data_IF_066877696671
#
_entry.id   IF_066877696671
#
_cell.length_a   1.000
_cell.length_b   1.000
_cell.length_c   1.000
_cell.angle_alpha   90.00
_cell.angle_beta   90.00
_cell.angle_gamma   90.00
#
_symmetry.space_group_name_H-M   'P 1'
#
loop_
_entity.id
_entity.type
_entity.pdbx_description
1 polymer ?
#
# COMPACT_ATOMS: atom_id res chain seq x y z
N UNK A 1 41.88 -12.78 -31.80
CA UNK A 1 40.75 -12.65 -32.64
C UNK A 1 40.08 -14.13 -32.99
N UNK A 2 39.17 -14.55 -32.04
CA UNK A 2 38.38 -15.70 -32.54
C UNK A 2 37.12 -15.82 -31.39
N UNK A 3 35.94 -15.70 -32.11
CA UNK A 3 34.68 -16.08 -31.57
C UNK A 3 34.11 -17.26 -31.36
N UNK A 4 34.38 -17.49 -30.08
CA UNK A 4 33.76 -19.03 -30.07
C UNK A 4 31.96 -18.35 -29.61
N UNK A 5 30.75 -18.60 -30.49
CA UNK A 5 29.78 -18.83 -30.62
C UNK A 5 29.23 -19.81 -29.20
N UNK A 6 28.53 -19.02 -28.29
CA UNK A 6 27.60 -19.84 -27.08
C UNK A 6 26.19 -19.74 -27.80
N UNK A 7 25.28 -21.06 -28.07
CA UNK A 7 24.05 -21.56 -28.34
C UNK A 7 23.60 -21.58 -27.19
N UNK A 8 22.62 -20.64 -27.03
CA UNK A 8 20.86 -20.88 -26.25
C UNK A 8 19.84 -21.66 -26.61
N UNK A 9 20.20 -23.02 -26.23
CA UNK A 9 19.13 -23.69 -26.52
C UNK A 9 17.72 -24.05 -25.62
N UNK A 10 16.75 -23.77 -26.22
CA UNK A 10 15.46 -23.66 -25.04
C UNK A 10 14.58 -24.74 -24.99
N UNK A 11 15.04 -25.67 -23.92
CA UNK A 11 14.56 -27.17 -23.77
C UNK A 11 13.15 -26.97 -23.37
N UNK A 12 12.20 -27.51 -23.76
CA UNK A 12 10.62 -27.23 -23.84
C UNK A 12 10.89 -28.92 -23.43
N UNK A 13 10.61 -29.28 -22.00
CA UNK A 13 10.26 -30.73 -21.44
C UNK A 13 8.65 -30.68 -21.08
N UNK A 14 7.95 -31.48 -21.72
CA UNK A 14 6.13 -31.47 -21.51
C UNK A 14 6.39 -32.45 -20.53
N UNK A 15 6.26 -32.25 -19.60
CA UNK A 15 5.81 -32.64 -17.78
C UNK A 15 4.37 -32.85 -18.01
N UNK A 16 3.82 -34.12 -18.56
CA UNK A 16 2.17 -34.73 -18.70
C UNK A 16 2.11 -34.82 -17.17
N UNK A 17 1.69 -34.42 -16.74
CA UNK A 17 0.39 -34.12 -15.59
C UNK A 17 0.00 -33.23 -14.23
N UNK A 18 -0.55 -32.77 -14.35
CA UNK A 18 -1.19 -31.86 -13.47
C UNK A 18 -0.64 -31.30 -12.40
N UNK A 19 -0.14 -29.51 -12.73
CA UNK A 19 -0.64 -28.61 -12.17
C UNK A 19 0.91 -27.42 -12.57
N UNK A 20 -0.18 -26.23 -12.93
CA UNK A 20 0.53 -25.21 -13.75
C UNK A 20 1.70 -24.74 -12.91
N UNK A 21 3.20 -24.69 -13.33
CA UNK A 21 4.31 -23.69 -13.08
C UNK A 21 4.91 -24.40 -14.11
N UNK A 22 5.66 -23.12 -14.80
CA UNK A 22 6.58 -23.30 -15.90
C UNK A 22 8.01 -23.20 -15.48
N UNK A 23 8.34 -24.00 -14.65
CA UNK A 23 10.15 -23.81 -14.32
C UNK A 23 10.61 -23.69 -15.68
N UNK A 24 11.67 -22.74 -16.04
CA UNK A 24 12.43 -22.89 -16.79
C UNK A 24 14.20 -23.29 -16.66
N UNK A 25 14.19 -24.27 -16.79
CA UNK A 25 15.71 -24.33 -16.39
C UNK A 25 16.74 -24.27 -17.38
N UNK A 26 17.53 -23.45 -17.64
CA UNK A 26 19.12 -22.61 -18.42
C UNK A 26 19.89 -24.31 -18.19
N UNK A 27 20.18 -24.89 -18.98
CA UNK A 27 21.66 -25.61 -18.90
C UNK A 27 22.62 -24.99 -20.24
N UNK A 28 23.46 -24.52 -19.60
CA UNK A 28 24.57 -24.26 -20.82
C UNK A 28 25.89 -25.05 -21.31
N UNK A 29 25.44 -25.76 -22.14
CA UNK A 29 26.88 -26.65 -22.50
C UNK A 29 27.81 -25.60 -23.29
N UNK A 30 29.18 -25.66 -22.61
CA UNK A 30 30.26 -25.41 -23.58
C UNK A 30 30.37 -26.16 -25.03
N UNK A 31 30.47 -26.04 -26.03
CA UNK A 31 31.00 -26.71 -26.87
C UNK A 31 32.44 -27.40 -26.81
N UNK A 32 32.43 -29.08 -26.58
CA UNK A 32 33.97 -29.22 -26.39
C UNK A 32 34.45 -30.42 -25.60
N UNK A 33 33.51 -30.51 -24.39
CA UNK A 33 34.21 -31.85 -23.63
C UNK A 33 32.52 -32.84 -23.18
N UNK A 34 33.66 -34.06 -22.92
CA UNK A 34 32.67 -35.55 -23.09
C UNK A 34 33.01 -35.54 -21.25
N UNK A 35 32.01 -35.50 -20.68
CA UNK A 35 32.05 -36.01 -19.01
C UNK A 35 30.90 -35.11 -18.34
N UNK A 36 30.24 -35.74 -17.27
CA UNK A 36 28.81 -35.19 -16.50
C UNK A 36 29.76 -34.73 -15.19
N UNK A 37 29.01 -33.94 -14.46
CA UNK A 37 28.93 -33.43 -13.12
C UNK A 37 29.90 -32.57 -12.65
N UNK A 38 29.41 -31.16 -12.90
CA UNK A 38 29.74 -29.85 -11.71
C UNK A 38 28.45 -30.16 -10.65
N UNK A 39 28.42 -30.50 -9.54
CA UNK A 39 27.49 -29.79 -8.62
C UNK A 39 27.84 -28.73 -8.12
N UNK A 40 27.23 -27.35 -8.60
CA UNK A 40 27.54 -26.20 -7.82
C UNK A 40 26.06 -25.88 -6.86
N UNK A 41 26.55 -25.27 -5.88
CA UNK A 41 25.98 -25.05 -4.75
C UNK A 41 25.29 -23.67 -5.03
N UNK A 42 24.43 -23.65 -5.34
CA UNK A 42 23.55 -22.37 -4.82
C UNK A 42 23.13 -21.99 -3.41
N UNK A 43 23.84 -21.15 -3.14
CA UNK A 43 23.35 -20.00 -2.15
C UNK A 43 22.81 -18.58 -2.31
N UNK A 44 21.23 -18.46 -2.00
CA UNK A 44 21.17 -17.41 -1.97
C UNK A 44 21.77 -16.12 -1.07
N UNK A 45 22.27 -14.92 -1.49
CA UNK A 45 23.03 -14.37 -0.45
C UNK A 45 22.48 -12.54 -1.14
N UNK A 46 21.77 -11.73 -0.73
CA UNK A 46 21.73 -10.30 -0.89
C UNK A 46 20.50 -10.53 -2.51
N UNK A 47 19.91 -11.44 -2.74
CA UNK A 47 19.17 -11.06 -4.00
C UNK A 47 20.15 -11.75 -5.51
N UNK A 48 21.26 -11.79 -5.19
CA UNK A 48 21.94 -12.43 -6.32
C UNK A 48 22.50 -13.82 -6.57
N UNK A 49 22.16 -14.54 -7.79
CA UNK A 49 22.84 -15.41 -7.88
C UNK A 49 23.87 -15.47 -8.65
N UNK A 50 25.06 -15.79 -7.84
CA UNK A 50 26.26 -16.03 -8.14
C UNK A 50 26.94 -17.40 -8.99
N UNK A 51 26.72 -17.39 -10.21
CA UNK A 51 27.37 -18.81 -10.98
C UNK A 51 29.15 -18.81 -10.99
N UNK A 52 29.78 -19.19 -9.75
CA UNK A 52 31.13 -19.72 -9.69
C UNK A 52 31.19 -20.68 -10.38
N UNK A 53 32.08 -20.55 -12.09
CA UNK A 53 32.28 -21.32 -13.07
C UNK A 53 33.73 -21.13 -12.58
N UNK A 54 34.61 -21.94 -12.14
CA UNK A 54 35.86 -21.74 -12.14
C UNK A 54 36.97 -21.66 -12.99
N UNK A 55 36.37 -21.36 -14.22
CA UNK A 55 37.42 -21.55 -15.42
C UNK A 55 36.89 -20.32 -17.10
N UNK A 56 35.93 -19.58 -16.32
CA UNK A 56 35.62 -18.56 -17.37
C UNK A 56 35.43 -17.17 -16.78
N UNK A 57 35.90 -16.05 -16.91
CA UNK A 57 35.71 -14.65 -16.44
C UNK A 57 34.60 -14.70 -15.96
N UNK A 58 34.56 -14.13 -14.32
CA UNK A 58 32.73 -14.11 -13.99
C UNK A 58 32.18 -12.66 -15.11
N UNK A 59 31.18 -13.10 -16.15
CA UNK A 59 30.35 -12.81 -16.52
C UNK A 59 29.31 -12.34 -15.35
N UNK A 60 28.77 -10.96 -14.72
CA UNK A 60 28.24 -10.81 -13.90
C UNK A 60 26.68 -10.78 -14.52
N UNK A 61 25.75 -11.77 -14.42
CA UNK A 61 24.53 -11.66 -15.20
C UNK A 61 23.59 -11.24 -14.03
N UNK A 62 23.58 -10.15 -14.02
CA UNK A 62 21.96 -9.42 -13.11
C UNK A 62 20.94 -9.94 -13.94
N UNK A 63 20.23 -11.13 -13.46
CA UNK A 63 18.81 -11.31 -13.90
C UNK A 63 17.80 -10.18 -13.19
N UNK A 64 16.90 -9.01 -13.34
CA UNK A 64 16.15 -8.83 -12.89
C UNK A 64 14.65 -9.60 -12.72
N UNK A 65 14.16 -10.33 -11.89
CA UNK A 65 13.18 -11.30 -11.89
C UNK A 65 12.93 -11.98 -10.78
N UNK A 66 12.84 -11.96 -9.82
CA UNK A 66 11.48 -12.83 -9.15
C UNK A 66 11.62 -13.87 -8.58
N UNK A 67 13.06 -14.04 -7.55
CA UNK A 67 13.27 -15.15 -6.23
C UNK A 67 12.15 -14.55 -5.66
N UNK A 68 10.83 -15.82 -6.11
CA UNK A 68 9.71 -15.24 -5.30
C UNK A 68 10.39 -16.27 -3.46
N UNK A 69 10.56 -14.74 -2.96
CA UNK A 69 10.79 -15.43 -1.37
C UNK A 69 9.85 -15.79 -0.52
N UNK A 70 8.90 -16.81 -1.46
CA UNK A 70 7.72 -17.36 -0.06
C UNK A 70 8.50 -18.39 -0.13
N UNK A 71 9.39 -18.97 1.28
CA UNK A 71 9.65 -19.58 1.66
C UNK A 71 8.34 -20.27 2.76
N UNK A 72 8.23 -21.51 3.08
CA UNK A 72 7.06 -22.08 3.86
C UNK A 72 6.32 -21.40 5.41
N UNK A 73 5.38 -21.51 5.94
CA UNK A 73 5.11 -20.76 6.77
C UNK A 73 5.38 -21.70 7.89
N UNK A 74 6.25 -20.41 8.26
CA UNK A 74 6.46 -21.16 9.89
C UNK A 74 5.89 -21.46 10.78
N UNK A 75 5.66 -21.93 12.16
CA UNK A 75 5.01 -21.56 13.19
C UNK A 75 5.76 -21.43 14.04
N UNK A 76 4.79 -20.98 15.26
CA UNK A 76 5.33 -20.41 16.91
C UNK A 76 5.94 -19.10 16.73
N UNK A 77 5.42 -18.26 16.08
CA UNK A 77 5.78 -16.88 15.73
C UNK A 77 4.89 -16.68 16.93
N UNK A 78 4.51 -15.93 18.84
CA UNK A 78 4.20 -15.34 19.55
C UNK A 78 3.41 -14.30 19.00
N UNK A 79 3.28 -13.34 19.29
CA UNK A 79 2.22 -12.11 19.45
C UNK A 79 1.60 -11.48 20.11
N UNK A 80 2.03 -10.03 20.47
CA UNK A 80 1.21 -9.39 21.58
C UNK A 80 1.01 -7.83 21.19
N UNK A 81 0.10 -6.85 21.36
CA UNK A 81 0.00 -5.79 21.01
C UNK A 81 0.40 -4.37 22.18
N UNK A 82 0.63 -3.56 21.37
CA UNK A 82 1.30 -2.39 22.36
C UNK A 82 0.70 -0.78 21.79
N UNK A 83 0.60 -0.25 22.24
CA UNK A 83 0.81 1.31 22.00
C UNK A 83 0.84 2.59 23.12
N UNK A 84 2.58 2.88 23.40
CA UNK A 84 2.99 3.54 24.30
C UNK A 84 3.69 4.58 23.98
N UNK A 85 3.20 4.92 23.31
CA UNK A 85 3.93 6.70 22.61
C UNK A 85 5.66 6.82 22.24
N UNK A 86 5.85 5.39 23.12
CA UNK A 86 7.55 5.96 23.18
C UNK A 86 8.28 5.63 21.74
N UNK A 87 9.15 5.92 21.48
CA UNK A 87 9.72 5.95 19.99
C UNK A 87 10.38 4.58 19.99
N UNK A 88 10.29 4.25 18.35
CA UNK A 88 10.91 2.98 17.90
C UNK A 88 12.47 2.93 18.20
N UNK A 89 12.70 2.11 18.76
CA UNK A 89 14.44 1.59 18.90
C UNK A 89 14.96 1.86 17.74
N UNK A 90 14.68 1.31 16.26
CA UNK A 90 15.09 1.34 15.14
C UNK A 90 15.00 2.43 14.58
N UNK A 91 14.53 3.51 15.36
CA UNK A 91 14.62 5.52 14.61
C UNK A 91 16.16 6.27 16.18
N UNK A 92 16.49 5.39 16.95
CA UNK A 92 17.41 5.89 17.55
C UNK A 92 18.50 6.43 17.26
N UNK A 93 18.91 5.80 16.32
CA UNK A 93 20.25 6.30 15.63
C UNK A 93 20.17 7.51 14.46
N UNK A 94 18.67 7.66 14.42
CA UNK A 94 18.51 8.75 13.18
C UNK A 94 18.53 10.14 14.02
N UNK A 95 18.28 10.10 14.95
CA UNK A 95 17.83 11.37 15.85
C UNK A 95 19.94 11.80 16.52
N UNK A 96 20.32 12.44 15.90
CA UNK A 96 21.52 12.91 16.28
C UNK A 96 21.68 14.69 16.00
N UNK A 97 21.67 15.33 17.41
CA UNK A 97 21.75 14.80 18.77
C UNK A 97 20.22 14.43 18.95
N UNK A 98 20.40 13.33 20.08
CA UNK A 98 19.51 12.84 21.20
C UNK A 98 18.57 13.86 21.39
N UNK A 99 17.17 13.74 21.28
CA UNK A 99 16.53 15.04 21.83
C UNK A 99 15.42 13.77 22.74
N UNK A 100 15.07 13.43 23.72
CA UNK A 100 13.96 12.33 24.41
C UNK A 100 13.09 12.85 24.50
N UNK A 101 12.42 13.98 24.12
CA UNK A 101 11.50 15.09 24.82
C UNK A 101 11.04 14.36 22.94
N UNK A 102 11.26 14.53 21.68
CA UNK A 102 11.01 14.22 20.54
C UNK A 102 11.09 12.88 20.13
N UNK A 103 11.29 12.12 20.97
CA UNK A 103 11.54 10.66 20.79
C UNK A 103 10.24 9.80 21.10
N UNK A 104 9.10 10.07 19.96
CA UNK A 104 7.82 9.61 20.39
C UNK A 104 7.84 8.60 18.89
N UNK A 105 6.38 7.49 19.34
CA UNK A 105 6.61 6.83 18.24
C UNK A 105 5.54 7.62 16.92
N UNK A 106 5.83 7.00 15.83
CA UNK A 106 5.30 8.00 14.81
C UNK A 106 3.65 7.85 14.16
N UNK A 107 3.10 8.33 14.20
CA UNK A 107 1.25 7.88 13.66
C UNK A 107 1.52 7.16 12.68
N UNK A 108 2.38 7.26 11.59
CA UNK A 108 2.31 6.99 10.94
C UNK A 108 2.32 4.81 10.64
N UNK A 109 3.35 4.69 11.83
CA UNK A 109 3.50 3.49 11.94
C UNK A 109 2.40 2.66 12.63
N UNK A 110 0.97 2.87 12.91
CA UNK A 110 -0.20 2.82 13.22
C UNK A 110 -0.61 1.46 11.99
N UNK A 111 -1.81 0.67 12.44
CA UNK A 111 -2.15 -0.16 11.14
C UNK A 111 -2.43 0.72 9.72
N UNK A 112 -1.83 0.15 9.22
CA UNK A 112 -2.63 0.62 7.55
C UNK A 112 -3.08 -0.41 6.66
N UNK A 113 -4.09 0.27 5.93
CA UNK A 113 -4.77 -0.74 4.66
C UNK A 113 -3.60 -0.45 3.39
N UNK A 114 -3.45 -1.79 3.12
CA UNK A 114 -2.42 -1.49 1.65
C UNK A 114 -3.29 -0.60 0.66
N UNK A 115 -4.59 -0.55 0.54
CA UNK A 115 -5.03 -0.45 -0.72
C UNK A 115 -5.26 1.14 -0.73
N UNK A 116 -4.89 1.96 0.44
CA UNK A 116 -4.46 3.34 0.81
C UNK A 116 -3.14 4.01 0.39
N UNK A 117 -2.64 2.91 0.06
CA UNK A 117 -1.08 2.78 -0.66
C UNK A 117 -0.98 2.25 -1.89
N UNK A 118 -1.99 2.15 -2.92
CA UNK A 118 -1.31 1.42 -4.11
C UNK A 118 -1.64 -0.26 -4.35
N UNK A 119 -2.12 -0.27 -2.52
CA UNK A 119 -2.68 -1.60 -2.64
C UNK A 119 -1.72 -3.32 -2.18
N UNK A 120 -2.42 -4.22 -2.15
CA UNK A 120 -1.30 -5.74 -1.04
C UNK A 120 -0.34 -6.03 -1.70
N UNK A 121 1.03 -6.34 -1.85
CA UNK A 121 1.87 -6.53 -2.35
C UNK A 121 2.15 -8.03 -2.43
N UNK A 122 1.35 -8.86 -1.02
CA UNK A 122 1.16 -10.07 -1.34
C UNK A 122 0.06 -10.69 -1.06
N UNK A 123 -1.03 -9.92 -1.21
CA UNK A 123 -2.55 -9.67 -0.84
C UNK A 123 -3.10 -9.35 0.68
N UNK A 124 -1.97 -9.32 1.27
CA UNK A 124 -2.23 -8.90 2.72
C UNK A 124 -3.22 -7.44 3.31
N UNK A 125 -3.84 -7.70 3.94
CA UNK A 125 -5.20 -7.02 4.06
C UNK A 125 -4.60 -5.78 5.15
N UNK A 126 -3.43 -5.61 5.66
CA UNK A 126 -2.80 -4.52 6.77
C UNK A 126 -1.32 -4.68 6.80
N UNK A 127 -0.65 -3.60 6.88
CA UNK A 127 0.75 -2.91 6.96
C UNK A 127 0.94 -2.64 8.41
N UNK A 128 2.10 -3.32 9.10
CA UNK A 128 1.76 -3.22 10.29
C UNK A 128 3.33 -3.14 10.69
N UNK A 129 3.41 -2.18 11.54
CA UNK A 129 5.39 -2.00 12.60
C UNK A 129 4.87 -3.00 13.52
N UNK A 130 6.47 -3.61 14.72
CA UNK A 130 5.89 -4.06 15.75
C UNK A 130 7.58 -4.43 16.30
N UNK A 131 7.63 -4.47 17.40
CA UNK A 131 8.74 -4.80 18.26
C UNK A 131 9.23 -6.06 18.43
N UNK A 132 10.44 -6.84 17.67
CA UNK A 132 10.83 -8.17 17.68
C UNK A 132 11.55 -9.03 18.82
N UNK A 133 11.59 -10.14 19.47
CA UNK A 133 12.74 -10.60 20.37
C UNK A 133 14.06 -10.55 19.50
N UNK A 134 15.05 -11.10 20.06
CA UNK A 134 16.36 -11.49 19.67
C UNK A 134 16.21 -12.23 19.13
N UNK A 135 15.75 -13.53 19.30
CA UNK A 135 15.76 -14.65 18.67
C UNK A 135 14.80 -14.21 17.34
N UNK A 136 13.87 -13.76 16.65
CA UNK A 136 13.54 -13.09 15.86
C UNK A 136 13.78 -12.27 14.94
N UNK A 137 14.98 -11.61 15.54
CA UNK A 137 16.04 -10.22 15.08
C UNK A 137 16.53 -11.10 14.38
N UNK A 138 17.44 -12.12 15.01
CA UNK A 138 18.60 -12.87 14.40
C UNK A 138 17.92 -13.95 13.11
N UNK A 139 16.45 -14.45 13.17
CA UNK A 139 16.29 -14.73 11.84
C UNK A 139 16.11 -13.83 10.43
N UNK A 140 15.69 -12.38 11.10
CA UNK A 140 15.41 -11.63 10.39
C UNK A 140 16.81 -10.45 9.19
N UNK A 141 17.68 -11.05 10.24
CA UNK A 141 18.78 -10.92 9.53
C UNK A 141 19.63 -9.55 10.06
N UNK A 142 20.60 -8.96 9.05
CA UNK A 142 20.79 -7.78 9.05
C UNK A 142 19.85 -6.73 9.36
N UNK A 143 19.69 -5.13 9.54
CA UNK A 143 19.32 -4.13 8.97
C UNK A 143 19.02 -4.01 7.60
N UNK A 144 17.80 -3.48 6.87
CA UNK A 144 17.90 -3.13 5.42
C UNK A 144 18.05 -1.89 5.75
N UNK A 145 18.32 -1.21 4.62
CA UNK A 145 19.18 0.15 4.10
C UNK A 145 17.87 1.09 3.96
N UNK A 146 16.66 0.60 4.62
CA UNK A 146 15.35 1.73 5.04
C UNK A 146 15.71 1.86 6.69
N UNK A 147 14.75 2.75 6.66
CA UNK A 147 13.74 2.72 8.00
C UNK A 147 14.39 2.02 9.32
N UNK A 148 15.45 2.59 9.48
CA UNK A 148 16.16 2.94 10.69
C UNK A 148 17.32 1.83 10.96
N UNK A 149 18.18 1.66 12.31
CA UNK A 149 19.38 0.63 12.16
C UNK A 149 18.80 0.40 14.07
N UNK A 150 19.88 -0.87 14.21
CA UNK A 150 19.33 -1.08 15.40
C UNK A 150 20.89 -1.27 16.09
N UNK A 151 21.44 0.14 16.75
CA UNK A 151 22.77 0.30 17.24
C UNK A 151 23.08 -0.59 18.53
N UNK A 152 22.01 -1.34 19.36
CA UNK A 152 22.40 -1.82 20.48
C UNK A 152 21.51 -3.29 20.31
N UNK A 153 21.61 -4.11 19.10
CA UNK A 153 21.66 -4.99 18.75
C UNK A 153 20.67 -6.29 17.84
N UNK A 154 20.80 -7.44 17.57
CA UNK A 154 20.45 -8.33 16.94
C UNK A 154 20.01 -8.09 15.81
N UNK A 155 19.89 -6.96 14.92
CA UNK A 155 19.74 -6.31 13.46
C UNK A 155 18.25 -6.82 13.20
N UNK A 156 17.74 -6.59 11.41
CA UNK A 156 16.20 -6.71 11.46
C UNK A 156 15.97 -5.39 11.36
N UNK A 157 15.82 -4.12 11.40
CA UNK A 157 15.46 -2.64 11.50
C UNK A 157 14.96 -2.88 10.30
N UNK A 158 13.40 -2.47 9.84
CA UNK A 158 13.13 -2.33 8.56
C UNK A 158 12.86 -3.58 7.48
N UNK A 159 12.82 -4.90 8.49
CA UNK A 159 13.19 -6.40 7.78
C UNK A 159 11.31 -6.80 8.81
N UNK A 160 11.00 -7.01 7.28
CA UNK A 160 9.14 -7.52 7.10
C UNK A 160 9.15 -9.23 6.93
N UNK A 161 7.87 -9.35 7.87
CA UNK A 161 7.34 -10.59 7.82
C UNK A 161 5.68 -10.51 7.19
N UNK A 162 5.94 -11.86 6.87
CA UNK A 162 4.24 -11.87 6.52
C UNK A 162 3.67 -12.44 7.33
N UNK A 163 2.72 -12.11 8.25
CA UNK A 163 2.28 -13.31 9.04
C UNK A 163 0.36 -13.31 8.33
N UNK A 164 -0.12 -14.37 9.15
CA UNK A 164 -1.61 -14.92 9.44
C UNK A 164 -2.06 -15.00 10.75
N UNK A 165 -2.83 -15.53 11.42
CA UNK A 165 -3.38 -15.15 12.85
C UNK A 165 -4.73 -16.25 12.87
N UNK A 166 -4.14 -17.87 12.87
CA UNK A 166 -5.52 -18.54 12.47
C UNK A 166 -6.34 -18.76 13.13
N UNK A 167 -6.05 -18.34 14.39
CA UNK A 167 -7.45 -17.74 15.86
C UNK A 167 -7.97 -17.09 15.51
N UNK A 168 -7.66 -15.84 14.69
CA UNK A 168 -8.78 -14.79 14.22
C UNK A 168 -10.19 -15.05 13.90
N UNK A 169 -11.05 -14.07 13.66
CA UNK A 169 -12.02 -14.30 13.64
C UNK A 169 -12.30 -13.66 11.96
N UNK A 170 -11.05 -13.13 11.66
CA UNK A 170 -10.49 -13.02 10.16
C UNK A 170 -9.20 -14.00 10.15
N UNK A 171 -8.95 -15.47 10.17
CA UNK A 171 -8.28 -16.23 9.84
C UNK A 171 -7.46 -15.99 8.56
N UNK A 172 -8.38 -15.92 7.71
CA UNK A 172 -7.93 -15.94 6.28
C UNK A 172 -7.48 -14.59 6.03
N UNK A 173 -7.50 -12.95 6.86
CA UNK A 173 -6.09 -12.32 6.22
C UNK A 173 -5.17 -12.55 6.82
N UNK A 174 -3.68 -11.98 6.11
CA UNK A 174 -2.69 -11.62 6.50
C UNK A 174 -2.32 -10.48 6.58
N UNK A 175 -1.09 -10.29 7.39
CA UNK A 175 0.04 -8.61 7.10
C UNK A 175 1.14 -8.97 6.91
N UNK A 176 1.19 -7.79 6.42
CA UNK A 176 2.98 -7.46 6.52
C UNK A 176 3.22 -6.47 7.70
N UNK A 177 4.42 -7.22 8.60
CA UNK A 177 4.46 -6.80 10.17
C UNK A 177 6.66 -6.10 9.66
N UNK A 178 6.62 -4.95 9.49
CA UNK A 178 8.23 -4.30 9.94
C UNK A 178 8.79 -4.37 11.15
N UNK A 179 9.92 -4.64 11.56
CA UNK A 179 10.22 -4.29 12.69
C UNK A 179 11.03 -2.92 12.57
N UNK A 180 10.19 -2.73 13.74
CA UNK A 180 10.90 -1.03 14.29
C UNK A 180 11.36 -1.34 15.71
N UNK A 181 11.05 -2.05 16.47
CA UNK A 181 12.05 -1.87 17.28
C UNK A 181 12.45 -3.11 17.59
N UNK A 182 13.32 -3.31 19.19
CA UNK A 182 13.52 -4.49 19.94
C UNK A 182 12.28 -4.84 21.04
N UNK A 183 11.63 -6.16 20.98
CA UNK A 183 11.06 -6.65 22.27
C UNK A 183 12.39 -6.90 23.49
N UNK A 184 11.98 -6.58 24.66
CA UNK A 184 13.74 -6.56 25.46
C UNK A 184 13.12 -8.25 26.12
N UNK A 185 14.64 -8.99 26.40
CA UNK A 185 14.47 -9.94 26.85
C UNK A 185 13.90 -10.36 28.45
N UNK A 186 13.49 -8.69 28.71
CA UNK A 186 12.97 -8.45 30.37
C UNK A 186 11.54 -8.88 30.31
N UNK A 187 10.48 -8.34 29.01
CA UNK A 187 9.85 -8.25 29.27
C UNK A 187 9.12 -10.26 28.81
N UNK A 188 8.26 -10.51 29.00
CA UNK A 188 7.69 -11.97 29.37
C UNK A 188 6.94 -12.42 27.70
N UNK A 189 7.81 -13.27 27.33
CA UNK A 189 7.37 -13.85 26.00
C UNK A 189 8.42 -13.47 25.05
N UNK A 190 9.18 -12.58 25.19
CA UNK A 190 10.59 -12.18 24.38
C UNK A 190 12.01 -12.73 24.99
N UNK A 191 12.15 -13.44 25.91
CA UNK A 191 13.06 -13.90 26.04
C UNK A 191 13.68 -15.08 25.03
N UNK A 192 15.18 -15.34 24.83
CA UNK A 192 15.48 -16.60 24.68
C UNK A 192 15.53 -17.87 24.64
N UNK A 193 14.79 -18.96 23.70
CA UNK A 193 14.95 -19.01 22.47
C UNK A 193 13.26 -18.20 21.74
N UNK A 194 12.30 -17.33 22.42
CA UNK A 194 11.17 -17.61 21.94
C UNK A 194 11.34 -17.04 20.62
N UNK A 195 10.24 -17.15 19.81
CA UNK A 195 9.95 -16.38 18.45
C UNK A 195 8.63 -15.26 19.09
N UNK A 196 9.25 -14.04 18.83
CA UNK A 196 8.23 -12.53 19.80
C UNK A 196 8.08 -11.79 18.69
N UNK A 197 6.76 -11.21 18.42
CA UNK A 197 6.45 -9.81 17.96
C UNK A 197 5.14 -9.22 18.38
N UNK A 198 5.57 -8.04 19.16
CA UNK A 198 5.17 -7.31 19.87
C UNK A 198 4.27 -6.08 19.08
N UNK A 199 2.99 -6.15 18.30
CA UNK A 199 2.58 -4.93 17.30
C UNK A 199 2.30 -4.03 17.81
N UNK A 200 2.39 -2.94 16.96
CA UNK A 200 2.14 -1.82 17.27
C UNK A 200 0.73 -1.47 16.66
N UNK A 201 -0.58 -1.12 18.27
CA UNK A 201 -1.80 -0.96 17.94
C UNK A 201 -2.18 0.11 18.50
N UNK A 202 -2.75 1.50 18.14
CA UNK A 202 -3.15 2.04 18.82
C UNK A 202 -4.58 2.08 19.36
N UNK A 203 -4.45 2.36 20.81
CA UNK A 203 -5.63 1.72 21.58
C UNK A 203 -5.29 0.36 22.62
N UNK A 204 -4.55 -0.23 21.97
CA UNK A 204 -4.24 -1.43 22.64
C UNK A 204 -2.96 -1.17 23.73
N UNK A 205 -2.81 -0.63 23.57
CA UNK A 205 -1.71 -0.38 25.11
C UNK A 205 -1.95 -0.71 26.37
N UNK A 206 -1.30 -1.92 27.20
CA UNK A 206 -2.17 -2.40 28.27
C UNK A 206 -1.62 -2.28 29.35
N UNK A 207 -1.00 -0.94 29.83
CA UNK A 207 -0.45 0.01 30.78
C UNK A 207 -0.71 1.60 31.27
N UNK A 208 -1.86 1.34 31.30
CA UNK A 208 -2.67 2.99 31.15
C UNK A 208 -1.55 3.75 32.23
N UNK A 209 -0.99 3.14 33.68
CA UNK A 209 -0.01 3.73 34.58
C UNK A 209 0.99 3.26 34.81
N UNK A 210 1.51 2.65 33.55
CA UNK A 210 2.95 2.43 33.84
C UNK A 210 4.12 3.68 33.38
N UNK A 211 5.14 3.69 34.06
CA UNK A 211 5.84 4.60 33.75
C UNK A 211 6.81 4.29 31.95
N UNK A 212 6.27 3.24 31.40
CA UNK A 212 6.66 2.93 30.03
C UNK A 212 5.64 3.48 29.15
N UNK A 213 4.09 3.58 29.70
CA UNK A 213 3.38 4.48 28.68
C UNK A 213 3.93 6.25 28.53
N UNK A 214 4.13 6.55 27.56
CA UNK A 214 4.64 8.04 27.31
C UNK A 214 3.49 8.63 26.68
N UNK A 215 2.33 8.09 26.44
CA UNK A 215 1.27 8.79 25.77
C UNK A 215 0.96 10.15 26.82
N UNK A 216 0.87 11.04 26.18
CA UNK A 216 0.17 12.43 26.96
C UNK A 216 1.04 12.60 28.01
N UNK A 217 2.18 12.27 28.26
CA UNK A 217 3.57 12.68 28.83
C UNK A 217 4.08 14.15 28.90
N UNK A 218 4.04 15.34 29.78
CA UNK A 218 4.15 16.50 29.38
C UNK A 218 5.52 16.72 29.10
N UNK A 219 6.33 15.78 29.33
CA UNK A 219 7.74 16.43 28.99
C UNK A 219 8.28 15.54 27.06
N UNK A 220 7.26 14.85 27.02
CA UNK A 220 7.31 14.68 25.69
C UNK A 220 6.32 15.53 24.23
N UNK A 221 7.00 16.10 23.07
CA UNK A 221 6.40 16.44 22.51
C UNK A 221 5.24 15.74 21.70
N UNK A 222 3.53 16.33 21.97
CA UNK A 222 2.96 15.32 20.94
C UNK A 222 2.55 14.33 20.51
N UNK A 223 2.28 13.35 21.84
CA UNK A 223 2.35 12.19 21.92
C UNK A 223 0.85 11.69 21.22
N UNK A 224 0.13 12.67 20.30
CA UNK A 224 -1.29 12.93 20.16
C UNK A 224 -2.70 12.38 20.63
N UNK A 225 -1.84 11.11 21.44
CA UNK A 225 -3.17 10.67 22.32
C UNK A 225 -2.56 10.70 23.68
N UNK A 226 -3.64 10.46 24.59
CA UNK A 226 -3.45 10.45 25.84
C UNK A 226 -3.21 8.62 26.54
N UNK A 227 -2.46 8.08 27.80
CA UNK A 227 -2.40 6.84 28.46
C UNK A 227 -3.75 6.98 28.17
N UNK A 228 -4.89 7.11 29.16
CA UNK A 228 -6.13 6.23 28.65
C UNK A 228 -6.80 6.11 27.38
N UNK A 229 -6.74 6.96 26.46
CA UNK A 229 -6.71 7.11 25.08
C UNK A 229 -5.78 5.81 24.58
N UNK A 230 -4.58 5.51 24.79
CA UNK A 230 -3.81 4.63 24.43
C UNK A 230 -3.98 3.44 24.96
N UNK A 231 -4.65 2.99 25.85
CA UNK A 231 -5.54 1.41 26.60
C UNK A 231 -6.85 1.41 26.51
N UNK A 232 -7.05 2.29 25.78
CA UNK A 232 -8.45 1.96 24.86
C UNK A 232 -9.26 0.83 25.17
N UNK A 233 -8.53 -0.02 24.41
CA UNK A 233 -9.19 -1.83 24.49
C UNK A 233 -7.38 -2.64 24.62
N UNK A 234 -6.76 -2.13 25.80
CA UNK A 234 -5.81 -2.83 26.27
C UNK A 234 -6.28 -4.32 26.85
N UNK A 235 -7.46 -4.23 27.56
CA UNK A 235 -8.14 -5.22 27.96
C UNK A 235 -9.40 -5.82 27.40
N UNK A 236 -9.20 -5.48 26.32
CA UNK A 236 -10.20 -6.32 25.13
C UNK A 236 -11.10 -7.58 25.90
N UNK A 237 -10.05 -8.64 26.12
CA UNK A 237 -10.35 -10.30 26.76
C UNK A 237 -10.90 -10.01 27.79
N UNK A 238 -11.19 -9.28 28.40
CA UNK A 238 -12.05 -9.18 29.90
C UNK A 238 -13.31 -8.41 29.26
N UNK A 239 -13.71 -8.39 28.33
CA UNK A 239 -14.85 -7.17 28.44
C UNK A 239 -15.83 -7.71 26.96
N UNK A 240 -14.88 -8.15 26.37
CA UNK A 240 -15.30 -9.05 24.46
C UNK A 240 -14.24 -10.60 24.14
N UNK A 241 -15.22 -10.76 23.26
CA UNK A 241 -14.65 -12.54 22.79
C UNK A 241 -13.24 -12.48 22.05
N UNK A 242 -14.01 -11.13 21.18
CA UNK A 242 -12.65 -10.48 20.47
C UNK A 242 -11.93 -9.52 20.36
N UNK A 243 -11.31 -8.33 19.29
CA UNK A 243 -11.10 -7.51 19.36
C UNK A 243 -11.78 -6.87 18.74
N UNK A 244 -12.85 -7.71 17.92
CA UNK A 244 -13.83 -6.35 17.25
C UNK A 244 -15.24 -5.95 18.41
N UNK A 245 -15.19 -6.20 19.56
CA UNK A 245 -15.64 -5.73 20.26
C UNK A 245 -14.99 -4.07 21.33
N UNK A 246 -13.91 -3.83 20.70
CA UNK A 246 -13.18 -2.58 20.41
C UNK A 246 -13.92 -1.63 20.15
N UNK A 247 -13.80 -0.17 20.90
CA UNK A 247 -14.88 0.99 20.46
C UNK A 247 -13.30 1.59 19.94
N UNK A 248 -13.01 1.90 18.92
CA UNK A 248 -11.96 3.06 18.65
C UNK A 248 -12.74 4.63 18.64
N UNK A 249 -13.75 4.43 18.90
CA UNK A 249 -14.63 6.04 18.68
C UNK A 249 -14.41 7.27 20.26
N UNK A 250 -13.53 6.44 20.97
CA UNK A 250 -12.52 6.86 21.87
C UNK A 250 -11.22 7.54 22.34
N UNK A 251 -10.84 6.84 20.45
CA UNK A 251 -9.72 7.60 20.13
C UNK A 251 -9.62 9.36 19.88
N UNK A 252 -9.14 10.54 19.62
CA UNK A 252 -9.21 11.62 18.77
C UNK A 252 -9.22 11.75 17.61
N UNK A 253 -9.79 12.62 16.82
CA UNK A 253 -9.58 12.49 15.30
C UNK A 253 -9.59 13.47 14.64
N UNK A 254 -9.07 14.98 15.54
CA UNK A 254 -8.93 16.32 15.26
C UNK A 254 -7.75 16.91 14.19
N UNK A 255 -6.74 16.35 14.75
CA UNK A 255 -5.53 16.32 13.71
C UNK A 255 -5.32 15.21 12.43
N UNK A 256 -4.82 15.61 11.76
CA UNK A 256 -4.36 14.23 10.67
C UNK A 256 -3.95 13.03 11.59
N UNK A 257 -2.92 12.98 12.57
CA UNK A 257 -1.95 12.01 13.11
C UNK A 257 -3.31 11.14 14.00
N UNK A 258 -3.56 11.75 14.81
CA UNK A 258 -5.54 11.37 15.39
C UNK A 258 -6.27 10.46 14.35
N UNK A 259 -6.16 11.02 13.41
CA UNK A 259 -7.41 10.60 12.44
C UNK A 259 -6.58 8.95 12.05
N UNK A 260 -5.24 8.81 11.57
CA UNK A 260 -4.27 8.09 11.40
C UNK A 260 -4.52 6.77 12.31
N UNK A 261 -4.37 7.15 13.79
CA UNK A 261 -4.48 6.58 15.20
C UNK A 261 -5.34 5.41 15.31
N UNK A 262 -6.77 6.51 14.96
CA UNK A 262 -8.14 6.25 14.99
C UNK A 262 -8.33 4.88 14.00
N UNK A 263 -7.89 5.34 12.99
CA UNK A 263 -8.16 4.15 11.81
C UNK A 263 -6.95 2.86 11.81
N UNK A 264 -5.93 2.99 12.44
CA UNK A 264 -5.13 2.14 12.87
C UNK A 264 -5.35 1.25 14.07
N UNK A 265 -6.45 1.49 14.94
CA UNK A 265 -7.22 0.84 15.83
C UNK A 265 -8.83 0.24 15.49
N UNK A 266 -9.12 0.72 14.12
CA UNK A 266 -10.25 0.10 13.90
C UNK A 266 -9.79 -0.90 13.04
N UNK A 267 -8.86 -0.96 11.88
CA UNK A 267 -7.85 -2.10 10.87
C UNK A 267 -7.72 -3.33 12.19
N UNK A 268 -6.91 -2.97 13.19
CA UNK A 268 -6.65 -3.86 13.96
C UNK A 268 -8.09 -4.76 14.72
N UNK A 269 -8.57 -3.41 15.12
CA UNK A 269 -9.85 -4.34 15.58
C UNK A 269 -10.48 -5.29 14.82
N UNK A 270 -10.96 -4.92 13.58
CA UNK A 270 -11.39 -5.67 12.95
C UNK A 270 -10.86 -7.02 12.34
N UNK A 271 -8.97 -7.21 12.34
CA UNK A 271 -8.63 -8.22 12.40
C UNK A 271 -8.89 -9.07 13.43
N UNK A 272 -9.84 -8.73 14.45
CA UNK A 272 -10.43 -9.89 15.24
C UNK A 272 -9.74 -10.59 16.28
N UNK A 273 -8.51 -10.88 16.39
CA UNK A 273 -7.83 -11.26 17.34
C UNK A 273 -8.91 -11.91 18.71
N UNK A 274 -8.99 -13.29 18.76
CA UNK A 274 -9.96 -14.36 19.50
C UNK A 274 -9.01 -14.44 21.30
N UNK A 275 -7.68 -14.07 21.07
CA UNK A 275 -6.56 -14.08 22.10
C UNK A 275 -5.37 -13.11 22.62
N UNK A 276 -5.20 -12.89 23.41
CA UNK A 276 -4.15 -11.94 23.60
C UNK A 276 -2.57 -12.04 22.77
N UNK A 277 -2.65 -13.38 22.87
CA UNK A 277 -0.60 -14.42 22.40
C UNK A 277 -1.06 -15.10 22.06
N UNK A 278 -1.38 -14.77 20.34
CA UNK A 278 -1.95 -15.56 19.70
C UNK A 278 -0.47 -16.48 19.11
N UNK A 279 -0.78 -17.42 18.61
CA UNK A 279 0.33 -18.12 17.66
C UNK A 279 0.14 -17.72 16.45
N UNK A 280 1.27 -17.09 15.81
CA UNK A 280 0.79 -16.83 13.94
C UNK A 280 1.85 -17.46 13.39
N UNK A 281 1.21 -17.60 12.66
CA UNK A 281 2.19 -18.05 11.72
C UNK A 281 2.77 -17.64 10.16
N UNK A 282 4.03 -16.95 9.87
CA UNK A 282 4.82 -16.62 9.45
C UNK A 282 5.53 -17.07 8.36
N UNK A 283 6.11 -15.93 7.63
CA UNK A 283 7.65 -16.16 6.31
C UNK A 283 8.21 -14.70 6.11
N UNK A 284 9.38 -14.49 6.13
CA UNK A 284 10.25 -13.46 6.01
C UNK A 284 10.17 -12.85 4.10
N UNK A 285 9.66 -11.53 4.32
CA UNK A 285 9.22 -11.51 3.15
C UNK A 285 10.32 -10.21 2.60
N UNK A 286 10.47 -9.41 1.37
CA UNK A 286 10.50 -8.20 0.92
C UNK A 286 9.27 -7.01 1.81
N UNK A 287 9.85 -6.53 2.45
CA UNK A 287 8.72 -5.26 2.90
C UNK A 287 8.33 -4.81 1.33
N UNK A 288 7.05 -4.31 1.14
CA UNK A 288 6.16 -3.62 -0.06
C UNK A 288 7.08 -2.30 -0.24
N UNK A 289 7.03 -1.62 -1.44
CA UNK A 289 7.95 -0.76 -1.55
C UNK A 289 7.43 0.69 -1.13
N UNK A 290 5.88 0.71 -1.01
CA UNK A 290 5.10 1.91 -0.47
C UNK A 290 4.93 1.79 0.80
N UNK A 291 5.26 0.22 1.48
CA UNK A 291 5.41 0.37 2.77
C UNK A 291 6.49 1.27 3.63
N UNK A 292 8.08 1.10 2.63
CA UNK A 292 9.03 1.46 3.09
C UNK A 292 9.27 2.82 3.27
N UNK A 293 8.73 3.23 1.82
CA UNK A 293 8.37 4.83 1.71
C UNK A 293 7.94 5.97 2.75
N UNK A 294 6.52 5.36 2.64
CA UNK A 294 5.74 5.76 4.27
C UNK A 294 6.63 5.89 5.51
N UNK A 295 7.21 4.39 5.56
CA UNK A 295 7.85 4.32 7.27
C UNK A 295 9.05 4.88 7.48
N UNK A 296 9.83 5.01 6.10
CA UNK A 296 10.97 5.65 6.14
C UNK A 296 10.70 7.19 5.67
N UNK A 297 9.72 7.58 5.83
CA UNK A 297 9.33 8.99 5.56
C UNK A 297 8.51 9.65 6.89
N UNK A 298 8.30 8.53 7.79
CA UNK A 298 7.58 9.16 9.22
C UNK A 298 8.22 9.65 10.24
N UNK A 299 9.83 9.46 10.22
CA UNK A 299 10.94 9.66 10.98
C UNK A 299 12.21 10.61 10.92
N UNK A 300 12.72 11.39 11.33
CA UNK A 300 14.10 12.02 10.51
C UNK A 300 15.00 12.62 12.11
N UNK A 301 15.83 13.73 11.57
CA UNK A 301 16.78 13.82 12.41
C UNK A 301 16.24 14.65 13.75
N UNK A 302 15.34 15.03 13.39
CA UNK A 302 14.17 15.84 14.87
C UNK A 302 13.26 15.38 14.85
N UNK A 303 12.67 13.86 15.19
CA UNK A 303 11.79 13.25 15.54
C UNK A 303 11.17 13.06 14.42
N UNK A 304 9.52 12.45 14.47
CA UNK A 304 8.27 12.39 13.99
C UNK A 304 8.26 13.46 12.69
N UNK A 305 8.23 13.50 11.73
CA UNK A 305 7.89 14.39 10.63
C UNK A 305 6.18 14.07 10.22
N UNK A 306 5.33 15.45 10.29
CA UNK A 306 4.51 15.19 10.03
C UNK A 306 4.16 14.47 8.85
N UNK A 307 2.77 13.73 8.96
CA UNK A 307 2.76 12.54 7.71
C UNK A 307 2.34 13.90 6.29
N UNK A 308 2.64 13.76 5.03
CA UNK A 308 2.60 14.12 4.10
C UNK A 308 1.06 13.95 3.63
N UNK A 309 0.56 15.73 3.89
CA UNK A 309 -0.66 15.83 3.38
C UNK A 309 -0.66 14.89 2.09
N UNK A 310 -1.08 13.75 1.70
CA UNK A 310 -1.54 13.45 0.10
C UNK A 310 -2.03 14.85 -0.14
N UNK A 311 -1.66 15.66 -0.84
CA UNK A 311 -2.07 16.74 -1.77
C UNK A 311 -2.55 15.70 -2.21
N UNK A 312 -4.29 16.00 -2.28
CA UNK A 312 -5.25 15.71 -3.70
C UNK A 312 -4.38 16.28 -4.66
N UNK A 313 -4.07 15.65 -5.71
CA UNK A 313 -2.86 15.64 -6.33
C UNK A 313 -4.10 16.92 -7.75
N UNK A 314 -3.55 17.96 -7.31
CA UNK A 314 -4.07 18.84 -8.23
C UNK A 314 -4.11 18.16 -9.90
N UNK A 315 -3.58 17.33 -10.34
CA UNK A 315 -3.72 17.15 -10.98
C UNK A 315 -5.08 16.59 -11.86
N UNK A 316 -6.14 15.83 -10.42
CA UNK A 316 -6.88 15.60 -10.67
C UNK A 316 -8.30 16.52 -10.55
N UNK A 317 -8.04 18.00 -10.35
CA UNK A 317 -8.95 18.93 -10.36
C UNK A 317 -8.34 19.42 -11.66
N UNK A 318 -7.05 19.69 -12.37
CA UNK A 318 -7.00 19.64 -13.15
C UNK A 318 -6.79 19.08 -15.05
N UNK A 319 -7.70 18.00 -14.30
CA UNK A 319 -8.28 17.00 -15.26
C UNK A 319 -10.23 17.54 -15.31
N UNK A 320 -10.53 17.70 -14.18
CA UNK A 320 -12.33 18.20 -13.74
C UNK A 320 -12.44 19.66 -14.46
N UNK A 321 -11.80 20.33 -13.92
CA UNK A 321 -11.92 22.01 -14.76
C UNK A 321 -12.04 21.91 -15.77
N UNK A 322 -10.88 21.48 -17.17
CA UNK A 322 -11.54 21.34 -18.27
C UNK A 322 -12.51 20.07 -18.85
N UNK A 323 -12.62 19.59 -18.47
CA UNK A 323 -14.01 18.58 -18.56
C UNK A 323 -15.28 19.20 -18.14
N UNK A 324 -15.17 19.98 -17.06
CA UNK A 324 -16.76 20.95 -17.05
C UNK A 324 -16.45 21.59 -17.65
N UNK A 325 -15.49 22.32 -18.57
CA UNK A 325 -15.51 23.21 -19.53
C UNK A 325 -16.00 23.17 -20.46
N UNK A 326 -15.44 22.10 -21.09
CA UNK A 326 -15.88 21.31 -22.63
C UNK A 326 -17.28 20.61 -22.52
N UNK A 327 -18.09 20.13 -21.36
CA UNK A 327 -19.14 19.89 -21.59
C UNK A 327 -20.38 21.21 -21.53
N UNK A 328 -20.12 22.41 -20.80
CA UNK A 328 -20.47 23.74 -21.28
C UNK A 328 -20.72 23.95 -22.29
N UNK A 329 -19.29 24.33 -23.12
CA UNK A 329 -18.93 24.65 -24.61
C UNK A 329 -20.00 23.76 -25.50
N UNK A 330 -19.96 22.50 -25.33
CA UNK A 330 -20.60 21.69 -26.23
C UNK A 330 -22.41 21.48 -25.99
N UNK A 331 -22.59 21.87 -24.24
CA UNK A 331 -24.04 22.33 -24.26
C UNK A 331 -24.30 23.50 -25.47
N UNK A 332 -23.65 24.90 -24.78
CA UNK A 332 -23.99 26.08 -25.63
C UNK A 332 -23.90 26.32 -27.08
N UNK A 333 -22.99 25.02 -27.66
CA UNK A 333 -23.03 25.15 -29.14
C UNK A 333 -24.22 23.94 -29.87
N UNK A 334 -24.81 23.60 -29.17
CA UNK A 334 -26.24 22.23 -29.66
C UNK A 334 -27.22 23.33 -29.36
N UNK A 335 -27.12 24.56 -28.08
CA UNK A 335 -28.15 25.48 -28.06
C UNK A 335 -28.43 26.35 -28.97
N UNK A 336 -27.16 26.98 -29.87
CA UNK A 336 -27.08 27.74 -30.63
C UNK A 336 -27.33 27.33 -32.18
N UNK A 337 -27.16 26.17 -32.09
CA UNK A 337 -27.50 25.19 -33.41
C UNK A 337 -28.72 24.42 -33.71
N UNK A 338 -29.55 24.29 -32.61
CA UNK A 338 -30.68 24.03 -32.56
C UNK A 338 -31.23 25.56 -32.96
N UNK A 339 -31.17 26.60 -31.95
CA UNK A 339 -31.94 27.99 -32.57
C UNK A 339 -31.26 28.58 -33.65
N UNK A 340 -30.62 28.05 -34.47
CA UNK A 340 -30.04 28.67 -35.98
C UNK A 340 -30.91 27.43 -36.36
N UNK A 341 -31.39 26.26 -36.51
CA UNK A 341 -31.90 25.23 -37.46
C UNK A 341 -33.75 26.20 -37.39
N UNK A 342 -34.17 26.45 -36.22
CA UNK A 342 -35.63 27.06 -35.70
C UNK A 342 -35.67 28.80 -36.70
N UNK A 343 -34.60 29.35 -36.61
CA UNK A 343 -34.73 30.35 -37.67
C UNK A 343 -34.77 29.71 -39.51
N UNK A 344 -34.15 28.87 -39.20
CA UNK A 344 -34.09 28.38 -40.85
C UNK A 344 -35.39 27.65 -41.07
N UNK A 345 -36.15 27.02 -40.23
CA UNK A 345 -37.32 26.44 -40.60
C UNK A 345 -38.38 27.61 -40.89
N UNK A 346 -38.21 28.65 -40.13
CA UNK A 346 -39.24 30.05 -39.77
C UNK A 346 -38.85 30.79 -41.31
N UNK A 347 -37.93 31.27 -41.93
CA UNK A 347 -37.69 31.81 -42.87
C UNK A 347 -38.05 30.87 -44.16
N UNK A 348 -37.77 29.58 -44.65
CA UNK A 348 -38.51 28.71 -45.11
C UNK A 348 -40.34 28.97 -45.51
N UNK A 349 -40.56 28.86 -44.07
CA UNK A 349 -41.81 29.01 -44.02
C UNK A 349 -42.54 30.33 -44.59
N UNK A 350 -41.99 31.25 -43.98
CA UNK A 350 -42.29 32.70 -44.81
C UNK A 350 -41.98 33.07 -46.15
N UNK A 351 -40.64 32.46 -47.11
CA UNK A 351 -40.60 32.35 -48.68
C UNK A 351 -42.17 31.77 -48.88
N UNK A 352 -42.38 30.44 -48.48
CA UNK A 352 -43.78 29.74 -49.11
C UNK A 352 -44.79 30.54 -49.13
N UNK A 353 -45.13 31.70 -47.38
CA UNK A 353 -46.32 32.69 -47.86
C UNK A 353 -46.25 33.49 -48.70
N UNK A 354 -44.65 33.97 -48.91
CA UNK A 354 -44.75 35.15 -49.86
C UNK A 354 -45.07 34.53 -51.19
N UNK A 355 -44.27 33.32 -51.73
CA UNK A 355 -44.71 32.58 -53.25
C UNK A 355 -46.05 32.09 -53.14
N UNK A 356 -47.06 32.25 -52.16
CA UNK A 356 -48.23 31.58 -52.63
C UNK A 356 -49.01 33.30 -52.71
N UNK A 357 -49.12 34.02 -52.13
CA UNK A 357 -49.68 35.96 -51.86
C UNK A 357 -49.25 35.69 -53.53
N UNK A 358 -48.07 35.71 -53.87
CA UNK A 358 -47.45 36.74 -55.17
C UNK A 358 -48.07 35.63 -56.07
N UNK A 359 -48.37 34.35 -56.29
CA UNK A 359 -49.22 33.32 -56.90
C UNK A 359 -50.87 33.64 -56.56
N UNK A 360 -51.50 33.86 -55.46
CA UNK A 360 -52.71 34.56 -55.67
C UNK A 360 -53.42 36.37 -56.33
N UNK A 361 -51.69 36.61 -56.19
CA UNK A 361 -51.84 38.17 -56.82
C UNK A 361 -51.97 38.34 -58.16
N UNK A 362 -51.23 37.22 -58.94
CA UNK A 362 -51.09 36.79 -60.39
C UNK A 362 -52.57 36.13 -60.86
N UNK A 363 -52.94 35.28 -60.15
CA UNK A 363 -54.51 35.20 -60.69
C UNK A 363 -55.82 35.38 -60.72
N UNK A 364 -55.73 36.36 -59.59
CA UNK A 364 -56.68 37.67 -59.26
C UNK A 364 -56.68 39.03 -60.44
N UNK A 365 -55.51 38.73 -61.53
CA UNK A 365 -55.46 39.73 -62.18
C UNK A 365 -56.04 39.51 -63.71
N UNK A 366 -55.79 37.89 -64.15
CA UNK A 366 -56.59 37.38 -65.48
C UNK A 366 -57.73 36.64 -64.97
N UNK A 367 -58.50 37.20 -63.98
CA UNK A 367 -60.03 37.43 -63.83
C UNK A 367 -60.54 38.80 -64.14
N UNK A 368 -59.98 39.94 -65.30
CA UNK A 368 -60.21 41.12 -64.90
C UNK A 368 -60.60 41.39 -66.56
N UNK A 369 -60.62 40.38 -67.34
CA UNK A 369 -60.63 40.68 -68.66
C UNK A 369 -61.83 39.84 -69.98
N UNK A 370 -62.70 40.19 -69.25
CA UNK A 370 -63.72 38.70 -70.20
C UNK A 370 -65.32 40.00 -69.52
N UNK A 371 -65.70 41.16 -69.66
CA UNK A 371 -67.00 41.23 -69.53
C UNK A 371 -67.03 42.76 -70.34
N UNK A 372 -67.66 43.63 -71.18
CA UNK A 372 -68.43 43.34 -72.42
C UNK A 372 -68.69 43.92 -73.09
N UNK A 373 -68.72 44.11 -74.56
CA UNK A 373 -69.27 44.73 -75.37
C UNK A 373 -70.49 44.60 -75.78
N UNK A 374 -71.47 45.97 -75.51
CA UNK A 374 -72.76 45.85 -76.40
C UNK A 374 -73.54 47.23 -76.17
N UNK A 375 -73.39 48.16 -77.19
CA UNK A 375 -74.43 48.59 -78.37
C UNK A 375 -75.80 48.73 -77.55
N UNK A 376 -75.92 50.58 -78.03
CA UNK A 376 -76.49 51.15 -78.73
C UNK A 376 -76.96 52.57 -78.44
#
# INVERSE_FOLDING_TARGET
FGTKSCHFTRCHALCKRGLQDSIAWWAVRCAGQSAPHARGMLRCAEGRAVFLCRQCIPLLLVVPGACNFQGPWQRGLRATHFWNCDGAQCDKALMQPYAAVRFIYAPQYAPADPEDFGGPTYGEQLWLTGRASDALSALLGPDSRCCGRDERGSGGCGQCLLVRNPSATRADWTAVVMKKGRCFPENPGCEAPKLHIDIAAPGYGRFNDSNANKCGDPYRVNTYVTKAESSLCGLWSTSAHDTTGCNCDGLPSSTLEQRILKHGCELFSAWGWTVEDPQLEFKQVRCPDRWEERIGGAFGILGVRPPEEYHLDWSWLGRIVPACGFLVIVGLSIRCWAKHQEKKALAAVREERLKRKTALALSSSSSSSSAGSESE
#
